data_IF_657284216376
#
_entry.id   IF_657284216376
#
_cell.length_a   1.000
_cell.length_b   1.000
_cell.length_c   1.000
_cell.angle_alpha   90.00
_cell.angle_beta   90.00
_cell.angle_gamma   90.00
#
_symmetry.space_group_name_H-M   'P 1'
#
loop_
_entity.id
_entity.type
_entity.pdbx_description
1 polymer ?
#
# COMPACT_ATOMS: atom_id res chain seq x y z
N UNK A 1 2.70 -18.12 -1.37
CA UNK A 1 2.52 -18.29 -0.08
C UNK A 1 1.42 -17.29 0.71
N UNK A 2 -0.18 -18.07 0.87
CA UNK A 2 -0.57 -16.75 1.47
C UNK A 2 -0.50 -16.14 2.55
N UNK A 3 0.09 -14.62 2.33
CA UNK A 3 0.31 -14.20 4.16
C UNK A 3 -0.38 -14.32 4.99
N UNK A 4 -1.73 -14.45 5.10
CA UNK A 4 -2.84 -14.52 6.31
C UNK A 4 -3.75 -15.55 5.69
N UNK A 5 -3.49 -16.55 6.61
CA UNK A 5 -3.82 -18.25 6.55
C UNK A 5 -4.90 -18.30 6.92
N UNK A 6 -5.97 -17.75 8.18
CA UNK A 6 -6.76 -17.43 8.33
C UNK A 6 -7.97 -16.56 7.25
N UNK A 7 -7.49 -15.89 6.31
CA UNK A 7 -8.12 -15.36 5.52
C UNK A 7 -8.89 -16.29 4.61
N UNK A 8 -8.03 -17.19 3.75
CA UNK A 8 -9.00 -18.24 2.67
C UNK A 8 -9.94 -19.19 3.45
N UNK A 9 -10.05 -19.55 4.53
CA UNK A 9 -10.86 -20.79 5.13
C UNK A 9 -11.71 -19.57 5.69
N UNK A 10 -11.71 -18.70 5.66
CA UNK A 10 -13.19 -17.74 6.49
C UNK A 10 -13.50 -17.10 4.64
N UNK A 11 -12.98 -17.07 4.31
CA UNK A 11 -13.55 -16.26 2.44
C UNK A 11 -14.09 -17.20 1.80
N UNK A 12 -14.08 -18.73 2.03
CA UNK A 12 -14.73 -19.99 1.66
C UNK A 12 -16.23 -20.21 2.23
N UNK A 13 -16.10 -19.84 4.07
CA UNK A 13 -17.51 -19.82 4.61
C UNK A 13 -18.05 -18.72 4.14
N UNK A 14 -17.54 -17.69 4.25
CA UNK A 14 -17.99 -16.17 4.65
C UNK A 14 -17.77 -15.48 3.27
N UNK A 15 -18.77 -15.68 1.83
CA UNK A 15 -17.90 -15.03 0.51
C UNK A 15 -18.42 -13.94 0.75
N UNK A 16 -17.63 -12.58 -0.59
CA UNK A 16 -17.75 -11.62 -0.44
C UNK A 16 -18.45 -10.78 -1.55
N UNK A 17 -19.39 -11.62 -2.11
CA UNK A 17 -20.11 -11.23 -3.14
C UNK A 17 -21.12 -9.71 -2.79
N UNK A 18 -21.56 -9.56 -1.43
CA UNK A 18 -22.14 -8.58 -0.89
C UNK A 18 -21.07 -7.47 -0.94
N UNK A 19 -20.30 -7.50 -0.52
CA UNK A 19 -19.02 -6.19 -0.46
C UNK A 19 -19.26 -5.88 -1.86
N UNK A 20 -18.66 -7.00 -3.17
CA UNK A 20 -19.15 -6.52 -4.87
C UNK A 20 -19.89 -6.11 -5.39
N UNK A 21 -21.07 -6.54 -5.17
CA UNK A 21 -22.35 -5.97 -4.95
C UNK A 21 -22.49 -4.55 -4.84
N UNK A 22 -22.33 -4.59 -3.94
CA UNK A 22 -22.17 -2.76 -3.54
C UNK A 22 -21.45 -2.27 -4.08
N UNK A 23 -19.91 -2.49 -4.35
CA UNK A 23 -19.20 -1.74 -5.07
C UNK A 23 -19.24 -1.39 -6.65
N UNK A 24 -20.54 -2.30 -7.01
CA UNK A 24 -20.51 -2.01 -8.23
C UNK A 24 -21.58 -0.81 -8.65
N UNK A 25 -22.43 -0.77 -7.67
CA UNK A 25 -23.96 -0.01 -6.83
C UNK A 25 -22.90 1.56 -7.03
N UNK A 26 -22.23 1.40 -6.27
CA UNK A 26 -21.65 2.68 -6.04
C UNK A 26 -20.70 3.55 -6.67
N UNK A 27 -19.90 2.36 -7.56
CA UNK A 27 -19.30 2.72 -8.64
C UNK A 27 -20.06 3.49 -9.65
N UNK A 28 -20.98 3.33 -9.75
CA UNK A 28 -22.38 3.96 -10.98
C UNK A 28 -22.53 5.20 -10.24
N UNK A 29 -22.99 5.14 -8.97
CA UNK A 29 -23.69 6.24 -8.66
C UNK A 29 -22.72 7.55 -7.78
N UNK A 30 -21.68 6.87 -7.30
CA UNK A 30 -20.55 7.59 -6.45
C UNK A 30 -19.29 7.91 -7.15
N UNK A 31 -18.76 7.39 -8.11
CA UNK A 31 -17.79 7.34 -8.58
C UNK A 31 -16.84 6.76 -8.03
N UNK A 32 -15.54 6.44 -8.81
CA UNK A 32 -14.52 5.32 -8.65
C UNK A 32 -14.09 5.36 -7.00
N UNK A 33 -13.37 6.59 -7.11
CA UNK A 33 -12.98 6.87 -5.43
C UNK A 33 -13.77 6.49 -4.59
N UNK A 34 -15.07 6.61 -4.42
CA UNK A 34 -15.75 6.32 -3.36
C UNK A 34 -16.39 5.08 -3.35
N UNK A 35 -16.35 4.93 -4.06
CA UNK A 35 -16.49 3.06 -4.25
C UNK A 35 -15.57 2.22 -4.01
N UNK A 36 -14.20 2.07 -4.05
CA UNK A 36 -12.83 2.22 -3.62
C UNK A 36 -12.78 1.96 -2.39
N UNK A 37 -13.11 3.21 -1.63
CA UNK A 37 -12.98 3.73 -0.50
C UNK A 37 -14.05 3.03 0.74
N UNK A 38 -15.18 2.77 -0.03
CA UNK A 38 -16.31 1.94 0.65
C UNK A 38 -15.81 0.44 0.59
N UNK A 39 -15.10 -0.30 -0.30
CA UNK A 39 -14.80 -1.47 -0.66
C UNK A 39 -13.50 -2.09 0.74
N UNK A 40 -12.58 -0.93 0.25
CA UNK A 40 -11.65 -1.46 1.69
C UNK A 40 -12.23 -1.28 3.05
N UNK A 41 -13.12 -0.53 3.01
CA UNK A 41 -13.71 -0.15 4.37
C UNK A 41 -14.98 -1.44 4.84
N UNK A 42 -15.45 -2.07 3.43
CA UNK A 42 -15.76 -3.06 3.79
C UNK A 42 -15.34 -4.31 4.16
N UNK A 43 -14.27 -4.35 3.35
CA UNK A 43 -13.13 -5.41 3.56
C UNK A 43 -12.23 -5.54 5.24
N UNK A 44 -12.06 -4.32 5.42
CA UNK A 44 -11.75 -4.06 6.57
C UNK A 44 -12.70 -4.77 7.59
N UNK A 45 -13.87 -4.28 7.80
CA UNK A 45 -15.06 -5.23 8.63
C UNK A 45 -15.46 -6.40 8.61
N UNK A 46 -15.37 -6.62 7.31
CA UNK A 46 -15.30 -8.44 7.25
C UNK A 46 -13.73 -9.09 7.98
N UNK A 47 -12.70 -8.52 7.73
CA UNK A 47 -11.87 -8.75 8.05
C UNK A 47 -11.91 -9.02 9.81
N UNK A 48 -12.44 -8.49 10.39
CA UNK A 48 -12.79 -8.04 12.07
C UNK A 48 -13.35 -8.95 12.55
N UNK A 49 -14.27 -9.88 11.52
CA UNK A 49 -14.87 -10.79 12.06
C UNK A 49 -13.81 -12.26 12.13
N UNK A 50 -12.77 -12.60 11.45
CA UNK A 50 -12.02 -13.17 11.62
C UNK A 50 -11.57 -13.77 12.98
N UNK A 51 -11.14 -14.75 13.62
CA UNK A 51 -10.23 -14.90 15.29
C UNK A 51 -9.03 -13.66 15.25
N UNK A 52 -9.37 -12.66 16.28
CA UNK A 52 -8.47 -11.90 16.67
C UNK A 52 -7.09 -12.77 17.15
N UNK A 53 -6.05 -12.53 16.15
CA UNK A 53 -4.31 -12.61 16.17
C UNK A 53 -3.74 -11.64 15.53
N UNK A 54 -2.06 -12.06 15.76
CA UNK A 54 -1.48 -10.53 15.11
C UNK A 54 -1.01 -10.94 14.22
N UNK A 55 -1.78 -11.77 13.00
CA UNK A 55 -1.57 -11.39 11.83
C UNK A 55 -2.91 -11.02 11.00
N UNK A 56 -3.92 -11.13 11.97
CA UNK A 56 -4.92 -10.58 11.44
C UNK A 56 -5.27 -9.28 11.97
N UNK A 57 -4.51 -8.84 12.73
CA UNK A 57 -4.64 -7.30 13.08
C UNK A 57 -3.41 -6.53 12.82
N UNK A 58 -2.59 -7.31 11.46
CA UNK A 58 -2.17 -6.75 10.58
C UNK A 58 -2.43 -6.34 9.62
N UNK A 59 -3.30 -7.35 9.12
CA UNK A 59 -4.60 -7.02 8.17
C UNK A 59 -5.79 -6.15 8.13
N UNK A 60 -6.35 -6.15 9.46
CA UNK A 60 -6.88 -4.86 9.96
C UNK A 60 -6.27 -3.41 9.42
N UNK A 61 -4.86 -3.68 10.22
CA UNK A 61 -3.78 -2.38 9.94
C UNK A 61 -4.05 -1.96 8.55
N UNK A 62 -3.18 -2.41 8.19
CA UNK A 62 -3.11 -2.55 6.66
C UNK A 62 -4.54 -2.21 5.65
N UNK A 63 -5.04 -2.53 5.74
CA UNK A 63 -6.68 -2.50 5.43
C UNK A 63 -7.47 -0.96 5.53
N UNK A 64 -7.24 -0.68 7.23
CA UNK A 64 -7.46 0.63 7.60
C UNK A 64 -6.40 2.01 7.16
N UNK A 65 -5.36 1.25 7.11
CA UNK A 65 -4.40 2.72 6.53
C UNK A 65 -4.72 2.49 4.91
N UNK A 66 -5.03 1.73 4.39
CA UNK A 66 -5.69 2.15 3.02
C UNK A 66 -6.63 2.67 2.47
N UNK A 67 -7.91 2.34 3.45
CA UNK A 67 -9.21 2.83 3.37
C UNK A 67 -9.04 4.31 3.87
N UNK A 68 -7.95 4.65 4.79
CA UNK A 68 -8.14 6.62 4.90
C UNK A 68 -7.04 7.10 4.26
N UNK A 69 -6.13 6.79 3.50
CA UNK A 69 -5.48 6.85 2.48
C UNK A 69 -6.25 7.07 1.35
N UNK A 70 -6.99 6.25 0.72
CA UNK A 70 -8.09 6.64 0.04
C UNK A 70 -8.82 7.62 0.11
N UNK A 71 -9.72 7.37 1.22
CA UNK A 71 -10.37 8.60 1.32
C UNK A 71 -9.64 9.89 1.76
N UNK A 72 -8.44 9.79 1.93
CA UNK A 72 -8.02 11.46 2.00
C UNK A 72 -7.43 11.41 0.89
N UNK A 73 -7.49 11.13 -0.52
CA UNK A 73 -7.02 11.15 -1.73
C UNK A 73 -5.12 11.48 -1.61
N UNK A 74 -4.86 10.32 -0.78
CA UNK A 74 -3.13 10.03 -0.91
C UNK A 74 -2.45 9.24 -2.00
N UNK A 75 -3.50 8.69 -2.90
CA UNK A 75 -3.11 7.78 -3.92
C UNK A 75 -3.53 8.52 -4.97
N UNK A 76 -3.02 7.68 -6.12
CA UNK A 76 -3.09 8.34 -7.72
C UNK A 76 -4.21 6.98 -7.72
N UNK A 77 -5.65 7.06 -8.32
CA UNK A 77 -6.49 5.84 -8.43
C UNK A 77 -5.82 5.15 -9.93
N UNK A 78 -4.60 5.13 -10.64
CA UNK A 78 -4.66 4.56 -11.58
C UNK A 78 -3.96 2.73 -10.89
N UNK A 79 -3.22 3.21 -9.51
CA UNK A 79 -3.02 2.48 -8.98
C UNK A 79 -3.93 0.93 -8.44
N UNK A 80 -4.79 1.51 -8.75
CA UNK A 80 -6.33 0.76 -8.41
C UNK A 80 -7.00 0.26 -9.64
N UNK A 81 -6.87 0.47 -10.96
CA UNK A 81 -7.09 0.41 -11.71
C UNK A 81 -7.67 -1.46 -12.24
N UNK A 82 -6.51 -1.76 -12.16
CA UNK A 82 -6.44 -3.49 -12.21
C UNK A 82 -7.30 -4.16 -11.02
N UNK A 83 -7.53 -3.71 -9.83
CA UNK A 83 -8.62 -4.30 -9.22
C UNK A 83 -9.88 -4.07 -9.62
N UNK A 84 -10.41 -2.69 -9.63
CA UNK A 84 -11.41 -2.18 -9.98
C UNK A 84 -11.79 -2.61 -11.18
N UNK A 85 -11.06 -3.21 -12.38
CA UNK A 85 -11.55 -4.17 -13.70
C UNK A 85 -12.24 -5.70 -13.09
N UNK A 86 -11.53 -6.09 -12.21
CA UNK A 86 -11.44 -7.47 -11.44
C UNK A 86 -12.53 -7.33 -10.74
N UNK A 87 -12.82 -6.44 -9.57
CA UNK A 87 -14.37 -6.18 -9.36
C UNK A 87 -15.45 -6.31 -10.45
N UNK A 88 -15.51 -5.00 -11.44
CA UNK A 88 -16.30 -4.89 -11.93
C UNK A 88 -16.66 -5.94 -13.35
N UNK A 89 -15.19 -7.14 -13.19
CA UNK A 89 -15.94 -8.05 -14.24
C UNK A 89 -16.37 -9.30 -13.29
N UNK A 90 -16.53 -9.10 -12.07
CA UNK A 90 -17.25 -10.66 -11.04
C UNK A 90 -15.98 -11.36 -11.36
N UNK A 91 -15.26 -11.51 -11.04
CA UNK A 91 -13.76 -11.84 -11.22
C UNK A 91 -13.93 -12.79 -9.84
N UNK A 92 -12.88 -14.27 -9.64
CA UNK A 92 -12.72 -14.79 -8.44
C UNK A 92 -12.73 -14.39 -7.35
N UNK A 93 -13.45 -14.48 -5.97
CA UNK A 93 -13.30 -13.34 -4.90
C UNK A 93 -11.92 -13.82 -4.32
N UNK A 94 -11.12 -14.77 -4.37
CA UNK A 94 -10.05 -14.78 -3.67
C UNK A 94 -8.92 -14.12 -4.54
N UNK A 95 -9.25 -13.95 -5.70
CA UNK A 95 -8.29 -13.42 -6.64
C UNK A 95 -8.30 -12.07 -6.61
N UNK A 96 -9.92 -11.47 -6.41
CA UNK A 96 -10.13 -9.91 -5.99
C UNK A 96 -9.45 -9.87 -4.37
N UNK A 97 -9.93 -10.45 -3.61
CA UNK A 97 -9.45 -10.05 -1.74
C UNK A 97 -7.69 -10.59 -2.16
N UNK A 98 -7.07 -10.91 -2.67
CA UNK A 98 -5.63 -11.11 -2.73
C UNK A 98 -5.07 -9.90 -3.48
N UNK A 99 -5.71 -9.46 -4.68
CA UNK A 99 -5.11 -8.18 -4.97
C UNK A 99 -5.10 -7.25 -4.06
N UNK A 100 -6.50 -6.81 -3.84
CA UNK A 100 -6.78 -6.04 -2.75
C UNK A 100 -5.82 -5.91 -1.83
N UNK A 101 -5.58 -6.89 -1.05
CA UNK A 101 -4.57 -7.38 0.10
C UNK A 101 -3.37 -6.80 -0.37
N UNK A 102 -2.75 -7.27 -1.09
CA UNK A 102 -1.27 -7.01 -1.63
C UNK A 102 -1.02 -5.61 -2.32
N UNK A 103 -2.36 -4.75 -2.64
CA UNK A 103 -2.02 -3.05 -3.00
C UNK A 103 -1.75 -3.03 -1.61
N UNK A 104 -2.57 -3.00 -0.63
CA UNK A 104 -3.06 -2.86 0.76
C UNK A 104 -1.43 -2.77 1.56
N UNK A 105 -0.80 -4.22 1.17
CA UNK A 105 0.36 -3.97 2.00
C UNK A 105 1.51 -3.19 1.53
N UNK A 106 1.55 -3.26 0.03
CA UNK A 106 2.42 -2.48 -0.96
C UNK A 106 2.82 -1.34 -0.85
N UNK A 107 1.42 -0.47 -0.31
CA UNK A 107 0.83 1.08 -0.17
C UNK A 107 1.30 1.39 1.12
N UNK A 108 0.79 0.51 2.37
CA UNK A 108 0.75 0.68 3.65
C UNK A 108 2.32 0.34 3.91
N UNK A 109 3.46 0.11 3.44
CA UNK A 109 4.31 -0.53 3.90
C UNK A 109 5.67 0.83 3.27
N UNK A 110 4.97 2.11 3.16
CA UNK A 110 6.06 3.45 2.60
C UNK A 110 6.13 2.93 0.99
N UNK A 111 6.16 4.14 0.28
CA UNK A 111 6.50 3.67 -1.55
C UNK A 111 7.59 2.87 -1.71
N UNK A 112 6.59 1.53 -1.82
CA UNK A 112 7.97 0.86 -2.98
C UNK A 112 8.14 1.96 -4.24
N UNK A 113 8.88 2.53 -4.32
CA UNK A 113 8.72 3.69 -5.62
C UNK A 113 8.01 2.85 -6.55
N UNK A 114 7.64 3.68 -7.68
CA UNK A 114 7.53 3.32 -9.20
C UNK A 114 8.98 3.27 -9.87
N UNK A 115 9.66 1.85 -10.54
CA UNK A 115 10.50 1.82 -10.75
C UNK A 115 10.11 2.65 -12.48
N UNK A 116 10.96 3.93 -12.21
CA UNK A 116 10.49 4.25 -13.41
C UNK A 116 11.65 4.35 -14.04
N UNK A 117 11.66 3.51 -15.53
CA UNK A 117 12.33 3.33 -16.14
C UNK A 117 13.02 1.89 -16.16
N UNK A 118 12.56 0.82 -17.42
CA UNK A 118 13.19 -0.31 -18.41
C UNK A 118 14.86 0.07 -18.25
N UNK A 119 14.97 -0.97 -16.96
CA UNK A 119 16.44 -1.44 -17.34
C UNK A 119 16.48 -2.87 -16.04
N UNK A 120 16.65 -4.28 -16.53
CA UNK A 120 16.61 -5.56 -15.92
C UNK A 120 17.87 -5.08 -15.00
N UNK A 121 17.50 -4.96 -13.78
CA UNK A 121 18.17 -5.63 -12.03
C UNK A 121 18.76 -6.78 -12.78
N UNK A 122 19.72 -6.76 -12.13
CA UNK A 122 20.77 -7.76 -12.36
C UNK A 122 21.00 -8.10 -10.88
N UNK A 123 20.86 -9.53 -9.92
CA UNK A 123 21.41 -9.55 -8.64
C UNK A 123 22.92 -9.07 -8.60
N UNK A 124 23.07 -8.65 -7.02
CA UNK A 124 24.16 -8.01 -7.17
C UNK A 124 25.65 -9.59 -6.75
N UNK A 125 26.40 -8.95 -7.92
CA UNK A 125 27.92 -9.48 -8.28
C UNK A 125 28.73 -9.38 -6.84
N UNK A 126 28.91 -9.91 -6.29
CA UNK A 126 30.36 -9.92 -5.06
C UNK A 126 31.69 -10.09 -5.77
N UNK A 127 32.09 -8.74 -6.44
CA UNK A 127 33.60 -8.90 -6.57
C UNK A 127 34.80 -7.65 -6.05
N UNK A 128 35.49 -7.93 -5.75
CA UNK A 128 36.26 -7.56 -4.07
C UNK A 128 36.74 -6.33 -4.21
N UNK A 129 36.31 -5.36 -4.87
CA UNK A 129 37.11 -3.97 -4.99
C UNK A 129 36.05 -2.82 -5.65
N UNK A 130 34.83 -3.01 -5.79
CA UNK A 130 34.26 -1.93 -5.99
C UNK A 130 32.47 -1.68 -5.38
N UNK A 131 32.28 -1.31 -4.34
CA UNK A 131 31.15 -1.23 -3.79
C UNK A 131 29.75 -0.13 -5.01
N UNK A 132 29.14 -0.78 -5.80
CA UNK A 132 28.11 0.07 -6.45
C UNK A 132 27.00 0.24 -5.39
N UNK A 133 27.22 1.80 -5.09
CA UNK A 133 25.67 1.80 -3.91
C UNK A 133 24.90 2.45 -5.34
N UNK A 134 23.82 1.90 -4.70
CA UNK A 134 22.13 2.43 -5.26
C UNK A 134 22.34 3.56 -5.02
N UNK A 135 22.48 4.74 -5.58
CA UNK A 135 22.11 6.40 -5.41
C UNK A 135 20.49 6.42 -6.12
N UNK A 136 19.23 6.66 -4.93
CA UNK A 136 18.24 7.32 -5.89
C UNK A 136 18.00 8.67 -5.25
N UNK A 137 17.69 9.22 -6.14
CA UNK A 137 17.69 10.58 -6.07
C UNK A 137 15.94 10.93 -5.86
N UNK A 138 15.59 11.54 -4.92
CA UNK A 138 14.29 11.91 -4.64
C UNK A 138 13.96 12.85 -4.64
N UNK A 139 13.06 13.63 -5.60
CA UNK A 139 12.36 14.54 -5.60
C UNK A 139 10.90 14.41 -4.91
N UNK A 140 10.71 15.42 -4.26
CA UNK A 140 9.42 15.67 -3.72
C UNK A 140 9.24 14.94 -2.12
N UNK A 141 9.91 14.77 -1.22
CA UNK A 141 10.23 14.73 0.28
C UNK A 141 9.02 15.12 0.77
N UNK A 142 7.65 14.91 1.44
CA UNK A 142 6.87 15.97 2.42
C UNK A 142 7.88 15.81 3.79
N UNK A 143 8.08 16.94 4.21
CA UNK A 143 9.03 17.11 5.64
C UNK A 143 9.35 17.14 6.87
N UNK A 144 8.20 15.86 7.76
CA UNK A 144 8.47 15.99 8.80
C UNK A 144 9.55 15.05 9.43
N UNK A 145 9.61 15.39 10.59
CA UNK A 145 10.65 14.71 11.45
C UNK A 145 10.72 13.26 11.48
N UNK A 146 9.16 12.38 11.37
CA UNK A 146 9.46 11.56 11.23
C UNK A 146 9.63 10.67 9.91
N UNK A 147 9.63 11.66 8.60
CA UNK A 147 10.17 11.19 7.68
C UNK A 147 11.58 11.21 7.58
N UNK A 148 12.47 12.27 8.25
CA UNK A 148 13.76 12.34 8.11
C UNK A 148 14.35 10.80 9.24
N UNK A 149 13.50 10.10 10.58
CA UNK A 149 13.70 9.33 10.85
C UNK A 149 14.19 8.12 10.08
N UNK A 150 12.64 7.57 9.09
CA UNK A 150 12.82 6.60 8.10
C UNK A 150 13.70 6.39 7.39
N UNK A 151 13.77 8.21 6.98
CA UNK A 151 15.31 8.03 5.39
C UNK A 151 16.78 7.53 6.10
N UNK A 152 17.11 7.66 7.49
CA UNK A 152 18.24 7.59 8.88
C UNK A 152 17.81 6.36 8.41
N UNK A 153 17.07 5.46 9.16
CA UNK A 153 16.95 4.09 8.85
C UNK A 153 17.26 3.37 8.02
N UNK A 154 16.69 3.89 6.80
CA UNK A 154 16.87 3.66 5.57
C UNK A 154 18.38 3.17 4.76
N UNK A 155 18.97 4.62 5.50
CA UNK A 155 21.04 4.59 4.83
C UNK A 155 21.42 3.51 6.23
N UNK A 156 20.71 3.02 7.68
CA UNK A 156 21.71 1.77 7.84
C UNK A 156 21.49 0.23 7.29
N UNK A 157 20.51 0.71 6.15
CA UNK A 157 20.53 -0.61 5.44
C UNK A 157 21.26 -0.59 3.57
N UNK A 158 22.10 0.77 3.67
CA UNK A 158 23.00 0.43 2.59
C UNK A 158 22.45 1.19 1.21
N UNK A 159 21.26 2.30 1.69
CA UNK A 159 20.84 3.29 0.84
C UNK A 159 21.57 4.31 0.69
N UNK A 160 21.58 5.12 0.24
CA UNK A 160 21.99 6.78 0.12
C UNK A 160 20.91 7.23 -0.48
N UNK A 161 20.49 8.37 0.83
CA UNK A 161 19.57 9.57 0.16
C UNK A 161 19.74 10.67 -0.11
N UNK A 162 20.19 11.37 -1.04
CA UNK A 162 20.37 12.96 -1.10
C UNK A 162 19.27 13.89 -1.59
N UNK A 163 19.63 15.42 -1.44
CA UNK A 163 18.73 16.25 -1.92
C UNK A 163 17.35 16.35 -0.49
N UNK A 164 17.93 16.83 0.37
CA UNK A 164 16.99 17.08 1.57
C UNK A 164 16.49 18.36 1.49
N UNK A 165 15.74 19.34 0.77
CA UNK A 165 15.84 20.55 0.84
C UNK A 165 14.89 20.98 2.40
N UNK A 166 14.86 22.11 2.60
CA UNK A 166 14.36 23.30 3.32
C UNK A 166 13.70 22.43 4.15
N UNK A 167 14.54 20.92 4.78
CA UNK A 167 13.91 20.60 6.02
C UNK A 167 13.89 21.54 7.33
N UNK A 168 15.42 22.19 7.17
CA UNK A 168 15.81 22.99 8.79
C UNK A 168 14.70 24.42 8.95
N UNK A 169 14.22 24.52 7.56
CA UNK A 169 12.99 25.68 7.58
C UNK A 169 11.80 24.89 8.30
N UNK A 170 11.25 24.05 8.01
CA UNK A 170 9.85 23.56 8.28
C UNK A 170 9.90 23.34 9.50
N UNK A 171 11.27 22.17 10.09
CA UNK A 171 11.53 21.32 11.40
C UNK A 171 11.09 22.76 12.58
N UNK A 172 11.61 24.16 12.06
CA UNK A 172 11.60 25.52 13.04
C UNK A 172 10.64 26.01 12.93
N UNK A 173 9.52 26.06 11.61
CA UNK A 173 8.32 26.61 11.53
C UNK A 173 7.32 26.01 12.59
N UNK A 174 7.56 24.64 12.96
CA UNK A 174 6.51 23.52 13.10
C UNK A 174 6.63 23.55 15.24
N UNK A 175 7.53 24.52 15.37
CA UNK A 175 7.81 24.93 16.56
C UNK A 175 7.37 25.78 17.34
N UNK A 176 6.65 26.88 17.14
CA UNK A 176 6.01 28.23 17.12
C UNK A 176 4.38 27.71 17.11
#
# INVERSE_FOLDING_TARGET
>A
MFRYPELLPHLAQNPIQGIINKFHSDYSRLGHHRALYVFYTSLLYYVVTIPDDDETRKLEFVLGEMSLGIKSNNYDMLVFEHLTELILKNEDERHIVGIAVNLAETLSSGPTLPQGTLRSTSPPVHSGETINRNIAEVTGFNKNASCLTLALENEIHGNVMTDFDNFWEMFFLNKT
#
